data_IF_741115796099
#
_entry.id   IF_741115796099
#
_cell.length_a   1.000
_cell.length_b   1.000
_cell.length_c   1.000
_cell.angle_alpha   90.00
_cell.angle_beta   90.00
_cell.angle_gamma   90.00
#
_symmetry.space_group_name_H-M   'P 1'
#
loop_
_entity.id
_entity.type
_entity.pdbx_description
1 polymer ?
#
# COMPACT_ATOMS: atom_id res chain seq x y z
N UNK A 1 16.75 -7.93 1.41
CA UNK A 1 17.36 -7.75 2.67
C UNK A 1 16.61 -8.84 3.68
N UNK A 2 17.63 -9.06 4.89
CA UNK A 2 16.41 -9.57 5.87
C UNK A 2 15.60 -8.69 6.82
N UNK A 3 14.39 -9.25 7.57
CA UNK A 3 13.75 -8.26 8.08
C UNK A 3 14.45 -7.13 9.32
N UNK A 4 15.03 -7.84 10.12
CA UNK A 4 15.69 -6.59 10.74
C UNK A 4 16.03 -5.49 10.22
N UNK A 5 17.20 -5.78 9.19
CA UNK A 5 17.82 -4.48 8.54
C UNK A 5 16.77 -3.76 8.12
N UNK A 6 15.54 -4.43 7.19
CA UNK A 6 14.39 -3.58 6.93
C UNK A 6 13.72 -2.73 8.07
N UNK A 7 13.21 -3.20 9.06
CA UNK A 7 12.84 -2.24 10.24
C UNK A 7 13.62 -1.40 10.92
N UNK A 8 15.27 -1.83 11.09
CA UNK A 8 15.70 -0.88 11.27
C UNK A 8 16.13 0.60 10.39
N UNK A 9 16.26 -0.03 9.18
CA UNK A 9 15.95 1.57 8.53
C UNK A 9 14.62 1.88 8.05
N UNK A 10 13.95 1.37 8.18
CA UNK A 10 12.27 2.04 8.46
C UNK A 10 12.38 3.31 9.58
N UNK A 11 12.78 2.46 10.83
CA UNK A 11 12.77 3.27 12.09
C UNK A 11 13.83 4.77 12.02
N UNK A 12 14.93 4.27 11.45
CA UNK A 12 16.06 5.37 10.91
C UNK A 12 15.29 6.38 10.03
N UNK A 13 14.61 5.86 9.03
CA UNK A 13 13.65 6.82 7.80
C UNK A 13 12.70 7.63 8.50
N UNK A 14 11.93 6.75 9.27
CA UNK A 14 10.80 7.78 10.40
C UNK A 14 11.52 8.51 11.50
N UNK A 15 12.76 8.74 11.59
CA UNK A 15 13.31 9.48 13.15
C UNK A 15 13.24 11.11 12.60
N UNK A 16 13.12 11.19 10.65
CA UNK A 16 13.19 12.38 10.14
C UNK A 16 12.00 13.16 10.27
N UNK A 17 11.68 14.53 10.67
CA UNK A 17 10.90 15.22 11.35
C UNK A 17 9.80 15.36 9.79
N UNK A 18 10.83 15.77 9.11
CA UNK A 18 10.13 16.35 7.54
C UNK A 18 10.38 15.47 6.38
N UNK A 19 9.31 15.68 5.37
CA UNK A 19 10.29 15.16 4.11
C UNK A 19 8.58 14.26 3.50
N UNK A 20 8.82 13.52 2.86
CA UNK A 20 7.55 12.35 1.88
C UNK A 20 8.51 11.06 2.90
N UNK A 21 7.02 10.96 3.21
CA UNK A 21 7.24 9.82 4.10
C UNK A 21 6.11 8.10 3.30
N UNK A 22 6.42 8.29 2.17
CA UNK A 22 5.96 7.01 1.54
C UNK A 22 7.14 5.96 1.49
N UNK A 23 7.11 5.01 1.98
CA UNK A 23 8.17 3.96 2.20
C UNK A 23 7.08 2.49 1.35
N UNK A 24 8.08 1.70 0.94
CA UNK A 24 7.71 0.09 0.31
C UNK A 24 8.63 -0.90 0.85
N UNK A 25 8.03 -1.61 1.08
CA UNK A 25 8.93 -3.77 1.16
C UNK A 25 8.14 -4.13 -0.22
N UNK A 26 8.91 -4.69 -0.45
CA UNK A 26 8.76 -5.78 -1.80
C UNK A 26 9.00 -7.32 -0.94
N UNK A 27 8.06 -7.85 -1.89
CA UNK A 27 8.31 -9.03 -1.48
C UNK A 27 7.03 -10.40 -2.00
N UNK A 28 7.38 -11.67 -2.09
CA UNK A 28 6.23 -12.49 -2.02
C UNK A 28 5.24 -12.70 -1.13
N UNK A 29 4.37 -12.42 -1.21
CA UNK A 29 2.78 -12.96 -0.11
C UNK A 29 3.61 -13.37 1.08
N UNK A 30 4.01 -14.69 0.91
CA UNK A 30 4.31 -15.37 2.45
C UNK A 30 5.22 -14.65 2.72
N UNK A 31 6.65 -14.05 2.25
CA UNK A 31 7.13 -13.38 2.87
C UNK A 31 6.72 -11.97 3.15
N UNK A 32 5.78 -11.53 2.84
CA UNK A 32 5.38 -10.29 3.17
C UNK A 32 4.74 -10.57 4.17
N UNK A 33 3.65 -11.50 4.76
CA UNK A 33 2.79 -12.13 5.91
C UNK A 33 4.03 -12.36 7.00
N UNK A 34 4.81 -12.72 6.88
CA UNK A 34 5.93 -13.12 7.78
C UNK A 34 6.29 -11.98 8.30
N UNK A 35 6.87 -11.10 7.34
CA UNK A 35 7.52 -9.76 7.50
C UNK A 35 6.45 -8.94 8.55
N UNK A 36 5.63 -8.67 7.84
CA UNK A 36 4.41 -7.93 8.76
C UNK A 36 4.12 -8.43 10.53
N UNK A 37 4.17 -9.85 10.65
CA UNK A 37 4.01 -10.80 11.78
C UNK A 37 5.58 -10.12 12.65
N UNK A 38 6.76 -10.10 12.02
CA UNK A 38 7.70 -9.57 12.50
C UNK A 38 7.87 -7.97 12.90
N UNK A 39 7.01 -7.47 11.83
CA UNK A 39 7.29 -6.02 12.09
C UNK A 39 5.81 -5.75 13.39
N UNK A 40 5.15 -5.68 13.61
CA UNK A 40 4.22 -5.74 14.64
C UNK A 40 4.66 -6.26 15.79
N UNK A 41 5.77 -7.00 16.23
CA UNK A 41 6.88 -7.38 17.31
C UNK A 41 8.07 -6.04 18.05
N UNK A 42 7.98 -5.43 16.65
CA UNK A 42 9.50 -4.29 16.83
C UNK A 42 8.33 -3.71 17.47
N UNK A 43 9.38 -2.02 17.49
CA UNK A 43 9.04 -1.04 18.48
C UNK A 43 9.47 0.67 17.29
N UNK A 44 8.80 0.84 16.93
CA UNK A 44 9.20 2.68 16.41
C UNK A 44 9.85 3.38 17.30
N UNK A 45 10.21 4.07 17.16
CA UNK A 45 11.39 5.40 17.52
C UNK A 45 10.79 5.82 18.97
N UNK A 46 9.39 6.38 18.73
CA UNK A 46 8.78 6.66 19.83
C UNK A 46 8.06 5.59 20.93
N UNK A 47 8.93 4.38 20.48
CA UNK A 47 8.42 3.30 21.73
C UNK A 47 7.16 2.15 21.75
N UNK A 48 6.07 3.05 20.37
CA UNK A 48 4.91 2.11 20.31
C UNK A 48 5.38 0.99 19.62
N UNK A 49 4.51 0.12 19.35
CA UNK A 49 4.20 -1.01 18.24
C UNK A 49 4.10 -0.25 17.35
N UNK A 50 4.76 -1.35 15.83
CA UNK A 50 4.38 -1.15 14.22
C UNK A 50 2.59 -1.09 14.52
N UNK A 51 1.97 -0.50 14.06
CA UNK A 51 0.72 -1.21 13.51
C UNK A 51 -0.10 -2.08 12.63
N UNK A 52 -1.27 -2.81 12.72
CA UNK A 52 -1.64 -3.36 11.96
C UNK A 52 -1.55 -3.79 10.55
N UNK A 53 -1.19 -4.10 9.61
CA UNK A 53 -1.26 -4.15 8.03
C UNK A 53 -2.49 -3.71 8.15
N UNK A 54 -3.48 -2.65 6.84
CA UNK A 54 -4.74 -2.85 6.85
C UNK A 54 -4.99 -3.38 5.09
N UNK A 55 -5.55 -3.87 4.64
CA UNK A 55 -6.02 -4.47 3.38
C UNK A 55 -6.60 -3.47 2.70
N UNK A 56 -6.36 -2.77 1.72
CA UNK A 56 -6.72 -1.54 0.69
C UNK A 56 -8.11 -2.46 0.06
N UNK A 57 -7.92 -3.31 -0.50
CA UNK A 57 -8.72 -4.38 -1.12
C UNK A 57 -10.15 -4.18 -0.53
N UNK A 58 -10.08 -4.43 0.75
CA UNK A 58 -10.97 -4.55 2.02
C UNK A 58 -11.72 -3.02 2.30
N UNK A 59 -10.58 -2.18 2.33
CA UNK A 59 -10.95 -1.20 3.03
C UNK A 59 -11.71 -0.16 2.07
N UNK A 60 -11.56 -0.83 0.35
CA UNK A 60 -12.11 -0.50 -0.50
C UNK A 60 -13.66 -0.76 -0.59
N UNK A 61 -14.16 -1.88 -0.81
CA UNK A 61 -14.98 -2.77 -0.56
C UNK A 61 -16.03 -2.39 0.31
N UNK A 62 -15.79 -1.64 2.04
CA UNK A 62 -16.38 -1.67 3.26
C UNK A 62 -16.76 -0.37 3.09
N UNK A 63 -16.15 0.57 1.92
CA UNK A 63 -16.42 1.83 1.81
C UNK A 63 -17.73 2.02 0.80
N UNK A 64 -18.01 1.01 -0.01
CA UNK A 64 -18.85 1.07 -0.93
C UNK A 64 -20.09 0.61 -0.54
N UNK A 65 -21.34 1.55 -0.16
CA UNK A 65 -22.85 0.92 0.19
C UNK A 65 -22.99 -0.52 -0.65
N UNK A 66 -23.42 -1.20 -0.08
CA UNK A 66 -24.06 -2.63 -0.40
C UNK A 66 -24.97 -2.41 -2.07
N UNK A 67 -25.97 -1.13 -1.89
CA UNK A 67 -26.61 -1.07 -3.45
C UNK A 67 -25.77 -0.47 -3.76
N UNK A 68 -25.04 0.27 -4.12
CA UNK A 68 -23.85 0.47 -5.08
C UNK A 68 -22.97 -0.65 -5.88
N UNK A 69 -22.89 -1.40 -4.59
CA UNK A 69 -21.94 -2.94 -4.79
C UNK A 69 -22.55 -3.46 -5.88
N UNK A 70 -23.75 -4.04 -5.78
CA UNK A 70 -24.42 -4.49 -6.45
C UNK A 70 -24.51 -4.36 -7.73
N UNK A 71 -25.19 -2.68 -8.10
CA UNK A 71 -25.08 -2.32 -9.17
C UNK A 71 -23.76 -2.21 -10.15
N UNK A 72 -22.55 -2.10 -9.47
CA UNK A 72 -20.96 -2.01 -10.09
C UNK A 72 -21.19 -3.58 -9.96
N UNK A 73 -20.90 -4.56 -9.60
CA UNK A 73 -20.89 -5.96 -9.75
C UNK A 73 -21.90 -6.45 -10.99
N UNK A 74 -23.14 -6.12 -11.21
CA UNK A 74 -23.80 -6.53 -12.64
C UNK A 74 -23.23 -5.27 -13.90
N UNK A 75 -22.67 -4.15 -13.69
CA UNK A 75 -23.11 -3.53 -14.67
C UNK A 75 -21.08 -3.29 -15.49
N UNK A 76 -20.10 -3.65 -14.16
CA UNK A 76 -18.92 -3.56 -14.57
C UNK A 76 -18.63 -4.38 -16.15
N UNK A 77 -18.79 -5.21 -16.31
CA UNK A 77 -18.36 -5.92 -17.35
C UNK A 77 -19.07 -5.11 -18.71
N UNK A 78 -20.07 -4.04 -18.43
CA UNK A 78 -21.00 -3.10 -19.61
C UNK A 78 -20.30 -1.81 -19.35
N UNK A 79 -20.03 -1.32 -18.74
CA UNK A 79 -19.00 0.10 -17.72
C UNK A 79 -18.24 0.44 -17.28
N UNK A 80 -16.97 0.14 -17.13
CA UNK A 80 -16.22 0.06 -16.24
C UNK A 80 -15.16 0.59 -16.31
N UNK A 81 -15.45 2.15 -16.40
CA UNK A 81 -15.28 3.94 -16.35
C UNK A 81 -15.99 3.94 -15.20
N UNK A 82 -17.14 3.66 -15.34
CA UNK A 82 -17.87 4.13 -13.84
C UNK A 82 -17.97 3.56 -12.53
N UNK A 83 -17.03 2.00 -12.82
CA UNK A 83 -16.79 1.22 -11.68
C UNK A 83 -15.48 2.10 -11.07
N UNK A 84 -14.26 2.19 -11.96
CA UNK A 84 -13.05 2.70 -11.47
C UNK A 84 -13.36 3.63 -10.78
N UNK A 85 -14.29 4.90 -10.62
CA UNK A 85 -14.41 6.05 -10.32
C UNK A 85 -14.90 5.99 -8.69
N UNK A 86 -16.03 4.97 -9.13
CA UNK A 86 -16.66 4.62 -7.37
C UNK A 86 -15.31 4.09 -6.83
N UNK A 87 -14.45 2.98 -7.08
CA UNK A 87 -13.33 2.45 -6.76
C UNK A 87 -12.22 3.57 -6.13
N UNK A 88 -12.33 4.35 -6.99
CA UNK A 88 -11.42 5.64 -6.83
C UNK A 88 -11.69 6.32 -5.43
N UNK A 89 -12.92 6.44 -5.55
CA UNK A 89 -13.77 7.45 -4.76
C UNK A 89 -13.69 6.56 -2.92
N UNK A 90 -14.32 5.38 -2.83
CA UNK A 90 -14.02 5.25 -2.11
C UNK A 90 -12.91 4.19 -1.20
N UNK A 91 -11.69 3.88 -1.89
CA UNK A 91 -10.22 4.44 -1.54
C UNK A 91 -9.78 5.63 -1.22
N UNK A 92 -10.53 6.65 -1.85
CA UNK A 92 -9.76 7.89 -1.23
C UNK A 92 -10.59 8.31 0.44
N UNK A 93 -12.04 7.60 0.40
CA UNK A 93 -12.64 7.79 1.44
C UNK A 93 -12.27 6.79 2.92
N UNK A 94 -11.76 5.55 2.70
CA UNK A 94 -10.91 4.98 3.27
C UNK A 94 -9.73 5.53 3.40
N UNK A 95 -9.01 5.98 3.03
CA UNK A 95 -7.57 6.46 2.98
C UNK A 95 -7.79 7.79 4.15
N UNK A 96 -8.39 8.60 3.64
CA UNK A 96 -8.75 9.88 4.28
C UNK A 96 -8.82 9.25 6.01
N UNK A 97 -10.14 8.77 5.92
CA UNK A 97 -10.20 8.21 7.43
C UNK A 97 -9.53 7.30 8.05
N UNK A 98 -8.42 6.53 7.41
CA UNK A 98 -7.38 6.15 8.51
C UNK A 98 -6.26 7.01 8.98
N UNK A 99 -6.17 8.30 7.93
CA UNK A 99 -4.67 9.08 7.93
C UNK A 99 -5.40 10.14 9.16
N UNK A 100 -6.49 10.37 9.37
CA UNK A 100 -6.93 11.39 10.19
C UNK A 100 -6.02 11.22 11.83
N UNK A 101 -5.72 10.35 12.00
CA UNK A 101 -4.50 10.19 12.85
C UNK A 101 -3.40 9.84 12.42
N UNK A 102 -2.91 11.52 12.64
CA UNK A 102 -1.73 11.24 12.43
C UNK A 102 -0.76 10.34 12.92
N UNK A 103 0.38 9.65 12.06
CA UNK A 103 1.37 8.75 12.37
C UNK A 103 1.63 7.74 11.85
N UNK A 104 2.02 6.51 11.61
CA UNK A 104 2.08 5.53 10.48
C UNK A 104 1.36 4.81 10.47
N UNK A 105 0.83 4.46 8.95
CA UNK A 105 -0.14 3.60 8.50
C UNK A 105 0.47 1.84 7.34
N UNK A 106 0.36 1.04 7.66
CA UNK A 106 0.75 0.30 7.17
C UNK A 106 -0.35 -0.44 6.16
N UNK A 107 -0.27 -0.34 4.89
CA UNK A 107 -0.82 -0.97 3.85
C UNK A 107 -0.70 -2.28 3.29
N UNK A 108 -1.63 -3.21 2.68
CA UNK A 108 -1.44 -4.30 2.23
C UNK A 108 -2.42 -4.83 1.01
N UNK A 109 -2.42 -5.28 0.24
CA UNK A 109 -3.29 -5.98 -0.64
C UNK A 109 -4.16 -4.86 -1.55
N UNK A 110 -2.92 -4.48 -2.47
CA UNK A 110 -3.54 -3.57 -3.11
C UNK A 110 -3.90 -3.60 -4.53
N UNK A 111 -4.21 -4.94 -4.91
CA UNK A 111 -4.45 -5.45 -6.21
C UNK A 111 -5.66 -4.55 -7.06
N UNK A 112 -6.83 -4.16 -6.27
CA UNK A 112 -7.61 -3.39 -6.28
C UNK A 112 -7.49 -2.26 -6.94
N UNK A 113 -6.01 -1.80 -6.68
CA UNK A 113 -5.62 -0.31 -7.29
C UNK A 113 -5.23 -0.28 -8.68
N UNK A 114 -3.94 -1.88 -8.98
CA UNK A 114 -3.71 -1.99 -10.26
C UNK A 114 -4.73 -2.76 -11.12
N UNK A 115 -5.66 -3.35 -10.70
CA UNK A 115 -6.86 -3.94 -11.72
C UNK A 115 -7.53 -2.66 -11.79
N UNK A 116 -8.04 -1.95 -10.96
CA UNK A 116 -8.85 -0.72 -11.60
C UNK A 116 -7.86 0.49 -12.37
N UNK A 117 -6.81 0.34 -12.63
CA UNK A 117 -5.98 0.80 -13.28
C UNK A 117 -5.85 2.92 -12.41
N UNK A 118 -5.75 3.24 -11.00
CA UNK A 118 -5.82 3.72 -10.36
C UNK A 118 -4.64 4.22 -9.97
N UNK A 119 -4.59 6.11 -10.18
CA UNK A 119 -4.10 6.84 -9.83
C UNK A 119 -3.32 6.88 -8.23
N UNK A 120 -1.94 6.32 -8.37
CA UNK A 120 -1.40 6.50 -7.09
C UNK A 120 -0.57 7.57 -6.43
N UNK A 121 -1.10 8.71 -6.91
CA UNK A 121 -0.31 9.86 -6.74
C UNK A 121 -0.97 10.43 -5.15
N UNK A 122 -2.16 9.81 -4.92
CA UNK A 122 -3.22 10.22 -3.25
C UNK A 122 -2.39 9.57 -2.32
N UNK A 123 -1.15 8.58 -2.26
CA UNK A 123 -0.58 8.00 -1.44
C UNK A 123 0.47 8.43 -1.20
N UNK A 124 0.96 9.73 -1.99
CA UNK A 124 2.31 10.30 -2.26
C UNK A 124 1.77 11.74 -1.53
N UNK A 125 0.60 12.24 -2.08
CA UNK A 125 -0.05 13.86 -1.27
C UNK A 125 0.02 13.39 0.10
N UNK A 126 -1.04 12.20 0.40
CA UNK A 126 -1.29 11.76 2.14
C UNK A 126 0.25 11.54 3.06
N UNK A 127 1.30 11.07 2.40
CA UNK A 127 2.71 10.29 3.28
C UNK A 127 3.45 12.09 3.26
N UNK A 128 2.94 12.75 3.46
CA UNK A 128 3.75 13.82 3.91
C UNK A 128 3.54 14.61 5.24
N UNK A 129 4.74 15.44 5.99
CA UNK A 129 4.89 15.50 7.38
C UNK A 129 4.71 14.57 8.65
N UNK A 130 3.91 14.83 9.22
CA UNK A 130 3.29 13.62 10.64
C UNK A 130 2.74 12.37 9.91
N UNK A 131 2.41 12.28 8.58
CA UNK A 131 1.78 11.37 8.05
C UNK A 131 2.28 10.49 7.40
N UNK A 132 2.70 9.36 7.47
CA UNK A 132 3.51 8.24 7.53
C UNK A 132 2.86 6.39 6.58
N UNK A 133 3.29 6.42 5.52
CA UNK A 133 2.67 5.08 4.92
C UNK A 133 3.72 4.21 4.63
N UNK A 134 3.46 3.00 5.26
CA UNK A 134 4.45 2.16 4.72
C UNK A 134 3.58 0.91 4.05
N UNK A 135 4.39 0.75 2.11
CA UNK A 135 3.58 -0.59 1.65
C UNK A 135 4.25 -1.78 1.39
N UNK A 136 3.20 -2.56 1.40
CA UNK A 136 3.55 -4.09 1.45
C UNK A 136 2.77 -4.30 -0.03
N UNK A 137 4.30 -4.54 -0.69
CA UNK A 137 3.75 -4.87 -1.96
C UNK A 137 4.33 -5.73 -2.41
N UNK A 138 3.26 -7.06 -2.98
CA UNK A 138 3.83 -8.37 -3.62
C UNK A 138 4.16 -7.60 -4.92
N UNK A 139 5.39 -8.05 -5.24
CA UNK A 139 6.52 -7.80 -5.92
C UNK A 139 7.76 -7.78 -5.92
N UNK A 140 8.32 -7.93 -7.40
CA UNK A 140 9.97 -8.34 -7.70
C UNK A 140 10.40 -7.41 -7.94
N UNK A 141 11.53 -6.90 -7.77
CA UNK A 141 12.43 -6.32 -8.86
C UNK A 141 12.92 -7.15 -9.92
N UNK A 142 12.82 -6.58 -11.30
CA UNK A 142 13.41 -7.29 -12.53
C UNK A 142 13.26 -5.60 -13.73
N UNK A 143 14.54 -5.89 -14.51
CA UNK A 143 15.00 -4.95 -15.49
C UNK A 143 15.09 -3.47 -15.19
N UNK A 144 15.57 -2.68 -13.68
CA UNK A 144 14.99 -1.61 -13.74
C UNK A 144 13.33 -1.37 -12.82
N UNK A 145 13.06 -2.19 -13.25
CA UNK A 145 11.11 -2.22 -12.94
C UNK A 145 10.69 -3.00 -11.65
N UNK A 146 9.49 -2.48 -11.00
CA UNK A 146 8.65 -3.37 -10.35
C UNK A 146 7.66 -3.84 -10.91
N UNK A 147 7.53 -5.48 -10.74
CA UNK A 147 6.65 -5.97 -11.29
C UNK A 147 5.80 -6.64 -9.98
N UNK A 148 4.51 -5.97 -10.54
CA UNK A 148 3.60 -6.66 -9.17
C UNK A 148 2.80 -7.99 -9.18
N UNK A 149 2.62 -8.09 -8.23
CA UNK A 149 1.86 -9.77 -8.29
C UNK A 149 2.21 -10.65 -9.39
N UNK A 150 3.10 -10.49 -9.56
CA UNK A 150 4.08 -11.55 -10.40
C UNK A 150 3.49 -13.38 -10.19
N UNK A 151 2.74 -13.65 -9.19
CA UNK A 151 2.20 -14.72 -9.12
C UNK A 151 0.98 -14.93 -9.48
N UNK A 152 0.39 -14.05 -10.62
CA UNK A 152 -1.26 -13.89 -10.85
C UNK A 152 -1.13 -13.75 -12.42
N UNK A 153 -1.91 -14.70 -12.87
CA UNK A 153 -1.22 -14.66 -14.50
C UNK A 153 -2.43 -14.07 -15.30
N UNK A 154 -3.18 -12.93 -14.03
CA UNK A 154 -3.75 -11.78 -15.24
C UNK A 154 -3.03 -10.52 -15.03
N UNK A 155 -2.12 -10.33 -16.13
CA UNK A 155 -1.48 -9.55 -16.55
C UNK A 155 0.21 -8.57 -15.52
N UNK A 156 1.15 -8.10 -16.36
CA UNK A 156 2.28 -7.57 -15.52
C UNK A 156 1.91 -6.72 -14.99
N UNK A 157 1.69 -6.15 -14.18
CA UNK A 157 1.30 -4.83 -13.85
C UNK A 157 2.95 -4.08 -12.90
N UNK A 158 2.91 -3.09 -13.27
CA UNK A 158 4.30 -2.40 -12.98
C UNK A 158 3.71 -0.95 -11.91
N UNK A 159 4.84 -1.13 -11.03
CA UNK A 159 4.69 0.08 -9.71
C UNK A 159 4.98 1.06 -10.36
N UNK A 160 4.36 2.44 -10.64
CA UNK A 160 5.22 3.58 -11.01
C UNK A 160 6.74 3.73 -10.25
N UNK A 161 7.35 4.03 -11.38
CA UNK A 161 9.15 4.40 -10.64
C UNK A 161 9.34 5.76 -10.01
N UNK A 162 8.38 6.66 -10.05
CA UNK A 162 8.55 7.73 -9.05
C UNK A 162 7.31 7.93 -7.97
N UNK A 163 6.88 6.95 -7.53
CA UNK A 163 6.10 6.68 -6.28
C UNK A 163 6.31 6.74 -5.10
N UNK A 164 7.37 6.15 -4.68
CA UNK A 164 8.40 5.48 -3.98
C UNK A 164 9.79 5.91 -4.22
N UNK A 165 10.44 6.36 -3.36
CA UNK A 165 11.90 7.01 -3.44
C UNK A 165 13.13 5.40 -3.64
N UNK A 166 13.59 5.47 -3.93
CA UNK A 166 14.48 4.10 -4.09
C UNK A 166 14.90 3.86 -2.77
N UNK A 167 15.91 4.63 -2.28
CA UNK A 167 16.54 4.85 -0.61
C UNK A 167 15.03 4.92 0.42
N UNK A 168 14.03 4.77 0.52
CA UNK A 168 12.48 4.06 0.80
C UNK A 168 12.00 3.00 0.47
N UNK A 169 11.91 2.21 -0.60
CA UNK A 169 11.86 1.01 -1.21
C UNK A 169 12.25 0.11 -0.76
N UNK A 170 12.48 -1.31 -0.21
CA UNK A 170 13.47 -2.43 0.59
C UNK A 170 12.71 -3.62 -0.34
N UNK A 171 13.22 -4.61 -0.28
CA UNK A 171 12.81 -5.97 -1.14
C UNK A 171 13.55 -6.42 -0.13
N UNK A 172 12.31 -7.65 0.71
CA UNK A 172 12.88 -8.81 1.12
C UNK A 172 13.70 -9.76 0.35
N UNK A 173 14.46 -10.79 1.20
CA UNK A 173 15.31 -12.17 0.62
C UNK A 173 14.60 -12.95 1.09
#
# INVERSE_FOLDING_TARGET
>A
MKDAEIIEALRSKMSLPGGRHLYGVLGTYPSLDKFAKKLREAKTTDGKKFPKPLSVNRGILDAIPDEEFKHLVENEAKRPEPTAAHVAKAFEIFLRNKMQKKGLIILSQLEMLFAYHLELNLLRTMAADDSRILLLLPGTRSGGRIIMFPDLDEGSYTLPSNLVAENHLWELK
#
